data_IF_089808568770
#
_entry.id   IF_089808568770
#
_cell.length_a   1.000
_cell.length_b   1.000
_cell.length_c   1.000
_cell.angle_alpha   90.00
_cell.angle_beta   90.00
_cell.angle_gamma   90.00
#
_symmetry.space_group_name_H-M   'P 1'
#
loop_
_entity.id
_entity.type
_entity.pdbx_description
1 polymer ?
#
# COMPACT_ATOMS: atom_id res chain seq x y z
N UNK A 1 33.75 -16.31 -65.77
CA UNK A 1 33.36 -17.06 -64.23
C UNK A 1 32.75 -16.21 -63.87
N UNK A 2 31.59 -16.27 -63.44
CA UNK A 2 31.26 -15.58 -62.18
C UNK A 2 30.92 -16.43 -60.85
N UNK A 3 31.24 -16.07 -59.85
CA UNK A 3 31.46 -16.29 -58.74
C UNK A 3 30.29 -16.16 -57.61
N UNK A 4 29.59 -17.39 -57.52
CA UNK A 4 28.38 -17.86 -56.45
C UNK A 4 28.40 -17.17 -55.26
N UNK A 5 27.67 -16.08 -54.87
CA UNK A 5 27.69 -15.67 -53.47
C UNK A 5 26.29 -16.53 -52.92
N UNK A 6 26.25 -16.96 -51.91
CA UNK A 6 25.97 -17.81 -51.51
C UNK A 6 25.72 -17.22 -50.05
N UNK A 7 23.98 -17.21 -49.78
CA UNK A 7 23.69 -16.51 -48.76
C UNK A 7 23.23 -16.66 -47.58
N UNK A 8 23.65 -16.35 -46.64
CA UNK A 8 23.97 -16.39 -45.16
C UNK A 8 22.59 -16.17 -44.43
N UNK A 9 22.00 -17.47 -44.18
CA UNK A 9 21.02 -18.34 -42.95
C UNK A 9 20.87 -17.17 -42.01
N UNK A 10 20.37 -16.11 -41.41
CA UNK A 10 20.37 -15.65 -40.04
C UNK A 10 19.49 -16.85 -39.30
N UNK A 11 19.83 -17.42 -38.51
CA UNK A 11 18.96 -18.27 -37.70
C UNK A 11 18.47 -17.60 -36.92
N UNK A 12 16.67 -16.91 -36.98
CA UNK A 12 15.91 -16.44 -35.94
C UNK A 12 16.38 -16.97 -34.76
N UNK A 13 16.96 -16.39 -33.66
CA UNK A 13 16.84 -17.28 -32.27
C UNK A 13 15.20 -16.36 -31.57
N UNK A 14 14.51 -17.80 -31.90
CA UNK A 14 13.11 -18.00 -30.83
C UNK A 14 13.34 -17.74 -29.63
N UNK A 15 13.12 -16.78 -28.82
CA UNK A 15 13.11 -16.73 -27.55
C UNK A 15 12.25 -17.61 -26.64
N UNK A 16 13.58 -18.37 -25.63
CA UNK A 16 12.57 -19.73 -25.35
C UNK A 16 11.58 -19.65 -24.53
N UNK A 17 10.52 -20.68 -24.78
CA UNK A 17 9.58 -20.61 -23.87
C UNK A 17 10.16 -20.39 -22.36
N UNK A 18 9.47 -19.26 -21.61
CA UNK A 18 9.62 -19.06 -20.18
C UNK A 18 9.22 -20.51 -19.31
N UNK A 19 9.93 -21.24 -18.78
CA UNK A 19 9.64 -22.69 -18.02
C UNK A 19 8.56 -21.96 -17.19
N UNK A 20 7.28 -22.50 -17.38
CA UNK A 20 6.02 -22.71 -16.45
C UNK A 20 6.72 -23.33 -15.19
N UNK A 21 6.78 -22.37 -14.08
CA UNK A 21 6.91 -23.15 -12.46
C UNK A 21 5.97 -23.48 -12.07
N UNK A 22 5.88 -25.03 -11.82
CA UNK A 22 4.85 -25.68 -11.50
C UNK A 22 4.53 -25.27 -9.69
N UNK A 23 5.86 -24.66 -9.26
CA UNK A 23 5.19 -24.55 -7.77
C UNK A 23 5.39 -23.11 -7.78
N UNK A 24 4.43 -22.08 -8.29
CA UNK A 24 3.79 -21.33 -8.09
C UNK A 24 2.77 -21.22 -7.28
N UNK A 25 2.16 -21.13 -5.91
CA UNK A 25 1.25 -21.28 -5.10
C UNK A 25 0.18 -20.68 -5.95
N UNK A 26 -1.12 -21.79 -5.86
CA UNK A 26 -2.27 -21.11 -5.88
C UNK A 26 -3.08 -20.23 -5.00
N UNK A 27 -2.66 -20.08 -4.26
CA UNK A 27 -2.70 -18.46 -3.17
C UNK A 27 -2.24 -18.06 -2.64
N UNK A 28 -1.64 -16.94 -2.60
CA UNK A 28 -1.09 -15.58 -2.13
C UNK A 28 -2.06 -15.23 -0.53
N UNK A 29 -1.52 -14.98 0.37
CA UNK A 29 -1.97 -14.32 1.37
C UNK A 29 -1.15 -13.28 1.84
N UNK A 30 -1.91 -12.49 1.73
CA UNK A 30 -1.55 -11.24 1.63
C UNK A 30 -2.15 -10.20 3.46
N UNK A 31 -1.34 -9.23 3.78
CA UNK A 31 -1.17 -8.63 4.88
C UNK A 31 -1.51 -7.12 4.72
N UNK A 32 -1.83 -6.26 4.54
CA UNK A 32 -1.91 -4.90 4.80
C UNK A 32 -2.31 -4.12 6.21
N UNK A 33 -1.18 -3.32 7.04
CA UNK A 33 -1.52 -2.33 8.09
C UNK A 33 -2.01 -1.21 7.76
N UNK A 34 -2.89 -0.66 8.39
CA UNK A 34 -3.71 0.48 7.83
C UNK A 34 -2.37 1.65 9.25
N UNK A 35 -2.86 2.83 8.87
CA UNK A 35 -1.94 4.06 9.53
C UNK A 35 -1.25 3.68 10.42
N UNK A 36 0.08 3.42 10.49
CA UNK A 36 0.99 2.94 11.34
C UNK A 36 1.40 4.63 11.81
N UNK A 37 0.53 5.31 13.16
CA UNK A 37 0.90 6.25 13.56
C UNK A 37 1.40 6.47 14.95
N UNK A 38 2.89 7.00 14.87
CA UNK A 38 3.76 7.42 16.10
C UNK A 38 4.49 6.54 16.84
N UNK A 39 5.16 6.23 17.26
CA UNK A 39 5.60 5.28 18.49
C UNK A 39 4.89 4.59 18.92
N UNK A 40 3.91 4.76 19.20
CA UNK A 40 2.96 3.83 20.33
C UNK A 40 2.60 2.62 19.27
N UNK A 41 2.39 3.33 17.65
CA UNK A 41 1.30 2.32 16.63
C UNK A 41 2.78 1.18 16.06
N UNK A 42 3.99 2.14 15.84
CA UNK A 42 5.44 0.96 15.61
C UNK A 42 5.36 0.02 16.82
N UNK A 43 4.86 0.26 17.71
CA UNK A 43 5.58 -0.87 18.78
C UNK A 43 4.81 -1.64 18.70
N UNK A 44 2.85 -1.67 19.00
CA UNK A 44 2.24 -2.32 19.07
C UNK A 44 2.21 -3.40 17.53
N UNK A 45 2.73 -2.29 16.36
CA UNK A 45 2.81 -3.54 14.97
C UNK A 45 4.05 -4.16 15.27
N UNK A 46 5.42 -3.86 15.54
CA UNK A 46 6.18 -4.71 16.40
C UNK A 46 5.90 -5.81 17.12
N UNK A 47 5.02 -6.04 17.88
CA UNK A 47 4.82 -7.10 18.83
C UNK A 47 3.61 -7.82 17.98
N UNK A 48 3.00 -7.24 17.31
CA UNK A 48 1.48 -8.37 16.56
C UNK A 48 1.51 -8.68 15.49
N UNK A 49 2.79 -7.77 14.29
CA UNK A 49 2.79 -8.59 12.86
C UNK A 49 3.29 -9.26 12.84
N UNK A 50 4.53 -9.83 13.30
CA UNK A 50 4.98 -11.18 13.61
C UNK A 50 3.69 -12.40 13.81
N UNK A 51 3.13 -12.26 14.85
CA UNK A 51 2.24 -13.32 15.12
C UNK A 51 0.78 -13.41 14.34
N UNK A 52 1.08 -12.60 13.31
CA UNK A 52 -0.49 -12.10 12.03
C UNK A 52 0.33 -13.01 11.07
N UNK A 53 1.58 -12.65 10.84
CA UNK A 53 2.64 -13.16 9.92
C UNK A 53 2.16 -15.03 9.70
N UNK A 54 2.59 -15.85 11.19
CA UNK A 54 2.24 -16.62 11.40
C UNK A 54 1.42 -17.36 11.49
N UNK A 55 0.03 -16.54 12.04
CA UNK A 55 -1.45 -17.27 11.86
C UNK A 55 -2.37 -17.08 10.63
N UNK A 56 -1.86 -16.40 9.93
CA UNK A 56 -2.39 -16.52 8.81
C UNK A 56 -1.49 -17.01 7.25
N UNK A 57 -0.28 -17.51 7.71
CA UNK A 57 0.47 -17.88 6.61
C UNK A 57 0.96 -16.52 5.35
N UNK A 58 1.06 -15.64 6.32
CA UNK A 58 1.14 -14.36 5.28
C UNK A 58 2.32 -14.22 4.20
N UNK A 59 1.98 -14.26 2.81
CA UNK A 59 3.13 -14.37 2.04
C UNK A 59 3.99 -13.28 1.95
N UNK A 60 2.98 -11.69 1.94
CA UNK A 60 3.49 -10.79 1.42
C UNK A 60 2.63 -9.77 2.49
N UNK A 61 3.33 -8.80 2.72
CA UNK A 61 2.97 -7.92 3.62
C UNK A 61 3.57 -6.31 3.34
N UNK A 62 2.27 -5.75 3.20
CA UNK A 62 2.04 -3.99 3.13
C UNK A 62 2.18 -2.97 4.61
N UNK A 63 2.39 -2.14 4.67
CA UNK A 63 1.84 -1.29 5.43
C UNK A 63 1.85 0.53 5.06
N UNK A 64 1.05 1.29 5.77
CA UNK A 64 1.27 2.55 5.37
C UNK A 64 2.01 2.81 6.68
N UNK A 65 3.31 3.91 6.19
CA UNK A 65 4.53 4.42 7.15
C UNK A 65 4.00 5.79 6.87
N UNK A 66 3.34 6.36 6.60
CA UNK A 66 3.32 8.07 6.09
C UNK A 66 3.29 9.27 7.51
N UNK A 67 3.02 8.31 8.83
CA UNK A 67 2.59 8.87 9.61
C UNK A 67 3.99 8.24 10.99
N UNK A 68 4.57 7.44 10.93
CA UNK A 68 5.37 6.41 11.84
C UNK A 68 6.11 7.30 12.62
N UNK A 69 6.52 8.51 12.04
CA UNK A 69 7.54 9.13 12.12
C UNK A 69 6.77 10.92 13.45
N UNK A 70 6.34 10.87 14.59
CA UNK A 70 5.47 11.16 15.21
C UNK A 70 4.03 12.03 14.39
N UNK A 71 3.79 10.87 14.03
CA UNK A 71 2.42 11.21 13.70
C UNK A 71 2.45 11.91 11.93
N UNK A 72 3.89 12.21 11.37
CA UNK A 72 4.12 12.97 10.29
C UNK A 72 5.72 12.22 9.86
N UNK A 73 5.45 11.85 8.34
CA UNK A 73 6.46 11.12 7.77
C UNK A 73 6.56 9.85 7.89
N UNK A 74 8.11 9.76 7.89
CA UNK A 74 8.89 8.35 8.48
C UNK A 74 10.29 8.71 8.45
N UNK A 75 11.41 8.05 9.09
CA UNK A 75 12.48 8.47 9.03
C UNK A 75 13.60 6.81 8.64
N UNK A 76 14.43 6.91 8.18
CA UNK A 76 15.14 6.16 7.74
C UNK A 76 15.30 4.37 8.44
N UNK A 77 15.29 4.73 9.73
CA UNK A 77 15.71 4.15 10.83
C UNK A 77 14.07 2.97 11.25
N UNK A 78 13.23 3.90 10.83
CA UNK A 78 11.67 3.39 11.24
C UNK A 78 11.51 2.57 10.08
N UNK A 79 11.82 3.14 8.91
CA UNK A 79 11.61 1.78 7.42
C UNK A 79 12.34 0.81 7.61
N UNK A 80 13.87 0.91 8.59
CA UNK A 80 14.68 -0.52 8.80
C UNK A 80 13.81 -0.96 9.77
N UNK A 81 13.41 -0.62 10.88
CA UNK A 81 12.14 -0.80 11.34
C UNK A 81 11.10 -1.92 11.17
N UNK A 82 10.03 -1.14 10.11
CA UNK A 82 9.38 -1.75 9.25
C UNK A 82 9.91 -3.36 8.36
N UNK A 83 10.70 -3.24 7.85
CA UNK A 83 11.45 -4.11 6.66
C UNK A 83 11.80 -5.02 8.02
N UNK A 84 12.01 -5.54 9.27
CA UNK A 84 12.71 -6.26 10.17
C UNK A 84 11.60 -6.72 10.52
N UNK A 85 10.47 -6.36 10.76
CA UNK A 85 9.26 -6.83 10.92
C UNK A 85 8.64 -7.86 10.36
N UNK A 86 9.03 -7.54 8.96
CA UNK A 86 8.72 -8.64 7.84
C UNK A 86 7.16 -7.65 6.85
N UNK A 87 7.38 -6.45 7.27
CA UNK A 87 7.03 -5.40 5.83
C UNK A 87 7.87 -5.34 4.57
N UNK A 88 7.34 -5.89 3.26
CA UNK A 88 7.75 -5.94 2.21
C UNK A 88 7.63 -4.56 1.22
N UNK A 89 6.68 -4.20 1.56
CA UNK A 89 6.62 -2.44 0.39
C UNK A 89 5.87 -1.50 1.68
N UNK A 90 6.32 -0.75 1.85
CA UNK A 90 6.08 0.34 3.02
C UNK A 90 4.90 1.72 1.69
N UNK A 91 3.83 2.02 1.90
CA UNK A 91 2.81 2.80 1.40
C UNK A 91 2.88 4.70 2.11
N UNK A 92 2.21 5.23 1.79
CA UNK A 92 2.30 6.64 2.67
C UNK A 92 1.13 7.49 2.14
N UNK A 93 1.13 8.47 2.08
CA UNK A 93 0.26 9.34 1.58
C UNK A 93 0.81 11.40 1.85
N UNK A 94 -0.22 11.98 1.90
CA UNK A 94 -0.08 13.30 1.86
C UNK A 94 1.30 14.17 2.95
N UNK A 95 1.46 12.99 4.24
CA UNK A 95 2.44 13.73 5.60
C UNK A 95 3.78 13.23 4.68
N UNK A 96 3.81 11.94 3.60
CA UNK A 96 5.70 11.65 3.25
C UNK A 96 6.17 12.75 3.05
N UNK A 97 5.68 14.18 2.42
CA UNK A 97 6.31 15.14 2.55
C UNK A 97 6.88 16.38 3.54
N UNK A 98 6.05 16.46 4.43
CA UNK A 98 6.11 17.10 5.88
C UNK A 98 7.68 17.27 6.40
N UNK A 99 8.28 15.90 5.91
CA UNK A 99 9.47 16.58 6.32
C UNK A 99 10.36 16.26 5.49
N UNK A 100 11.27 17.36 4.91
CA UNK A 100 12.65 17.41 3.55
C UNK A 100 13.38 16.24 3.58
N UNK A 101 13.98 15.86 4.63
CA UNK A 101 14.53 14.51 5.15
C UNK A 101 14.44 13.52 4.08
N UNK A 102 13.14 12.64 3.59
CA UNK A 102 12.52 11.96 3.25
C UNK A 102 13.44 11.98 1.56
N UNK A 103 13.48 13.29 0.88
CA UNK A 103 14.10 12.68 -0.39
C UNK A 103 14.62 11.71 -0.89
N UNK A 104 16.17 11.87 0.09
CA UNK A 104 17.29 10.71 -0.50
C UNK A 104 16.63 9.41 -0.39
N UNK A 105 16.06 9.04 0.92
CA UNK A 105 15.54 7.69 1.27
C UNK A 105 14.69 7.52 -0.08
N UNK A 106 13.61 8.51 -0.20
CA UNK A 106 12.84 8.17 -1.31
C UNK A 106 13.18 7.48 -2.71
N UNK A 107 14.66 8.24 -2.83
CA UNK A 107 15.07 8.31 -4.04
C UNK A 107 16.13 6.27 -4.05
N UNK A 108 16.46 6.27 -2.78
CA UNK A 108 17.75 5.01 -2.57
C UNK A 108 16.66 3.93 -2.57
N UNK A 109 15.28 4.24 -1.46
CA UNK A 109 14.63 2.77 -1.16
C UNK A 109 13.33 2.55 -1.99
N UNK A 110 13.69 1.31 -2.76
CA UNK A 110 12.31 1.06 -3.77
C UNK A 110 11.29 0.62 -3.71
N UNK A 111 11.09 0.04 -2.28
CA UNK A 111 10.10 -0.73 -1.76
C UNK A 111 9.52 0.28 -0.55
N UNK A 112 9.72 1.72 -0.71
CA UNK A 112 9.00 3.02 0.28
C UNK A 112 8.28 3.80 -1.16
N UNK A 113 7.22 3.40 -0.79
CA UNK A 113 6.09 4.34 -1.87
C UNK A 113 5.54 5.89 -1.66
N UNK A 114 5.55 6.23 -2.02
CA UNK A 114 4.87 7.79 -2.14
C UNK A 114 3.97 8.19 -2.90
N UNK A 115 2.69 8.73 -2.92
CA UNK A 115 1.48 8.97 -3.97
C UNK A 115 2.05 9.11 -5.33
N UNK A 116 1.30 8.26 -6.40
CA UNK A 116 2.14 8.11 -7.47
C UNK A 116 1.75 9.63 -8.24
N UNK A 117 0.25 9.47 -7.94
CA UNK A 117 -0.38 10.99 -8.70
C UNK A 117 0.19 12.24 -8.09
N UNK A 118 1.63 12.19 -7.48
CA UNK A 118 1.89 13.92 -7.11
C UNK A 118 2.97 13.93 -8.95
N UNK A 119 3.52 15.09 -9.10
CA UNK A 119 4.56 15.94 -9.99
C UNK A 119 5.62 14.38 -9.92
N UNK A 120 5.98 13.95 -11.26
CA UNK A 120 6.73 13.15 -11.69
C UNK A 120 8.08 13.17 -11.42
N UNK A 121 8.55 14.42 -11.46
CA UNK A 121 10.13 15.02 -10.98
C UNK A 121 9.78 14.87 -9.50
N UNK A 122 9.11 14.68 -8.64
CA UNK A 122 9.45 14.37 -7.29
C UNK A 122 9.91 12.70 -6.79
N UNK A 123 11.34 12.87 -6.04
CA UNK A 123 11.50 11.83 -5.74
C UNK A 123 10.93 10.41 -5.24
N UNK A 124 11.31 9.24 -5.54
CA UNK A 124 10.85 8.19 -5.47
C UNK A 124 9.73 7.45 -6.10
N UNK A 125 9.33 6.35 -5.79
CA UNK A 125 8.11 5.29 -6.76
C UNK A 125 7.01 5.73 -6.66
N UNK A 126 6.10 5.23 -6.72
CA UNK A 126 4.53 4.98 -6.72
C UNK A 126 3.97 4.35 -6.62
N UNK A 127 4.98 3.23 -7.46
CA UNK A 127 4.57 1.57 -7.41
C UNK A 127 5.74 1.21 -7.67
N UNK A 128 5.81 -0.18 -7.69
CA UNK A 128 6.46 -1.28 -7.60
C UNK A 128 6.12 -2.96 -7.71
N UNK A 129 6.77 -3.50 -8.41
CA UNK A 129 6.58 -4.96 -8.70
C UNK A 129 7.66 -5.70 -7.91
N UNK A 130 7.30 -6.13 -6.99
CA UNK A 130 8.21 -6.78 -5.61
C UNK A 130 8.27 -8.29 -6.17
N UNK A 131 9.33 -9.03 -6.12
CA UNK A 131 9.22 -10.48 -6.48
C UNK A 131 9.78 -11.75 -5.42
N UNK A 132 8.75 -12.29 -5.38
CA UNK A 132 8.53 -13.22 -3.88
C UNK A 132 9.08 -14.74 -4.51
N UNK A 133 9.95 -15.06 -5.50
CA UNK A 133 10.95 -15.71 -5.60
C UNK A 133 9.94 -16.92 -6.35
N UNK A 134 9.70 -17.68 -5.87
CA UNK A 134 9.55 -18.80 -5.97
C UNK A 134 7.78 -19.07 -6.02
N UNK A 135 7.18 -17.71 -4.97
CA UNK A 135 5.71 -17.48 -4.67
C UNK A 135 5.10 -16.45 -6.10
N UNK A 136 6.32 -15.97 -6.65
CA UNK A 136 5.62 -15.08 -8.36
C UNK A 136 5.82 -13.49 -7.74
N UNK A 137 4.85 -12.75 -8.20
CA UNK A 137 4.95 -11.29 -8.24
C UNK A 137 3.93 -10.26 -7.93
N UNK A 138 4.30 -9.28 -6.94
CA UNK A 138 3.04 -8.79 -6.25
C UNK A 138 3.19 -7.20 -6.94
N UNK A 139 2.12 -6.70 -7.23
CA UNK A 139 2.17 -5.06 -7.71
C UNK A 139 1.91 -4.45 -6.66
N UNK A 140 2.29 -3.22 -6.22
CA UNK A 140 1.82 -2.51 -5.19
C UNK A 140 2.03 -1.38 -5.78
N UNK A 141 0.46 -0.30 -5.66
CA UNK A 141 0.19 0.88 -5.95
C UNK A 141 -0.17 1.83 -5.13
N UNK A 142 0.70 3.12 -4.80
CA UNK A 142 0.31 4.27 -3.78
C UNK A 142 -0.80 5.29 -4.91
N UNK A 143 -1.62 5.54 -4.30
CA UNK A 143 -2.36 6.75 -4.62
C UNK A 143 -3.10 7.68 -3.53
N UNK A 144 -2.91 9.19 -4.43
CA UNK A 144 -3.98 9.86 -3.04
C UNK A 144 -4.89 10.79 -3.70
N UNK A 145 -6.19 10.66 -3.07
CA UNK A 145 -6.89 11.60 -3.34
C UNK A 145 -7.00 13.27 -3.54
N UNK A 146 -7.95 13.59 -4.02
CA UNK A 146 -8.02 14.79 -4.63
C UNK A 146 -9.21 15.78 -3.67
N UNK A 147 -10.39 15.14 -3.26
CA UNK A 147 -11.63 15.67 -2.87
C UNK A 147 -11.40 15.84 -1.28
N UNK A 148 -11.48 17.76 -1.09
CA UNK A 148 -11.06 17.42 0.33
C UNK A 148 -9.63 17.60 0.56
N UNK A 149 -8.61 17.46 0.00
CA UNK A 149 -6.88 17.38 -0.27
C UNK A 149 -6.51 18.60 -1.11
N UNK A 150 -5.24 17.77 -0.97
CA UNK A 150 -4.21 18.64 -2.32
C UNK A 150 -4.92 18.15 -3.50
N UNK A 151 -5.14 19.36 -4.75
CA UNK A 151 -5.21 19.75 -6.19
C UNK A 151 -3.49 18.85 -6.78
N UNK A 152 -3.53 17.24 -7.02
CA UNK A 152 -2.69 16.75 -7.55
C UNK A 152 -3.07 16.26 -8.46
N UNK A 153 -2.68 15.75 -9.44
CA UNK A 153 -2.67 14.84 -10.88
C UNK A 153 -3.93 13.69 -10.35
N UNK A 154 -4.71 13.14 -11.37
CA UNK A 154 -5.87 12.66 -11.49
C UNK A 154 -5.46 11.16 -11.01
N UNK A 155 -6.16 10.86 -9.67
CA UNK A 155 -5.81 9.39 -9.38
C UNK A 155 -5.90 8.51 -10.40
N UNK A 156 -7.22 8.36 -11.15
CA UNK A 156 -8.09 7.14 -12.14
C UNK A 156 -6.38 7.09 -12.80
N UNK A 157 -6.75 7.96 -13.81
CA UNK A 157 -5.36 8.03 -14.90
C UNK A 157 -4.01 7.82 -14.21
N UNK A 158 -3.54 8.16 -13.53
CA UNK A 158 -2.52 7.36 -12.28
C UNK A 158 -2.66 6.21 -12.81
N UNK A 159 -3.57 5.52 -12.01
CA UNK A 159 -4.02 3.98 -12.13
C UNK A 159 -3.89 3.63 -13.02
N UNK A 160 -4.93 3.76 -13.89
CA UNK A 160 -5.11 2.72 -15.09
C UNK A 160 -3.96 2.90 -15.80
N UNK A 161 -2.69 3.84 -16.01
CA UNK A 161 -1.45 4.30 -16.38
C UNK A 161 -0.55 3.22 -15.95
N UNK A 162 -0.27 3.22 -14.30
CA UNK A 162 0.30 2.12 -13.65
C UNK A 162 -0.13 0.27 -13.64
N UNK A 163 -1.48 0.29 -13.55
CA UNK A 163 -1.88 -0.92 -14.02
C UNK A 163 -2.03 -1.74 -15.21
N UNK A 164 -1.53 -0.79 -16.65
CA UNK A 164 -1.22 -1.13 -17.67
C UNK A 164 0.09 -1.68 -17.70
N UNK A 165 1.02 -0.78 -16.66
CA UNK A 165 2.77 -0.95 -16.62
C UNK A 165 2.87 -2.53 -16.19
N UNK A 166 2.13 -3.16 -14.97
CA UNK A 166 2.47 -4.15 -13.78
C UNK A 166 1.59 -5.02 -14.62
N UNK A 167 0.21 -4.88 -15.39
CA UNK A 167 0.01 -6.00 -15.68
C UNK A 167 0.23 -6.96 -16.82
N UNK A 168 1.44 -6.62 -17.06
CA UNK A 168 2.28 -7.21 -17.88
C UNK A 168 3.55 -8.80 -17.46
N UNK A 169 3.46 -8.35 -16.19
CA UNK A 169 4.61 -8.70 -14.86
C UNK A 169 3.54 -9.36 -13.85
N UNK A 170 2.58 -9.51 -13.60
CA UNK A 170 1.48 -9.88 -12.61
C UNK A 170 0.29 -9.10 -12.33
N UNK A 171 -0.56 -10.70 -12.23
CA UNK A 171 -2.10 -10.15 -12.41
C UNK A 171 -2.57 -9.83 -10.81
N UNK A 172 -1.42 -9.55 -9.44
CA UNK A 172 -1.36 -9.82 -8.16
C UNK A 172 -1.52 -8.45 -8.28
N UNK A 173 -2.23 -7.28 -7.93
CA UNK A 173 -2.04 -6.05 -8.14
C UNK A 173 -2.46 -5.50 -6.49
N UNK A 174 -2.16 -4.75 -5.74
CA UNK A 174 -2.90 -3.71 -4.86
C UNK A 174 -2.61 -2.63 -4.79
N UNK A 175 -3.84 -1.89 -4.36
CA UNK A 175 -3.91 -0.57 -4.75
C UNK A 175 -4.24 0.18 -2.78
N UNK A 176 -3.22 0.58 -2.82
CA UNK A 176 -3.79 2.04 -1.59
C UNK A 176 -4.20 3.18 -1.95
N UNK A 177 -5.35 3.55 -1.58
CA UNK A 177 -5.83 4.81 -2.02
C UNK A 177 -5.83 5.62 -0.47
N UNK A 178 -4.93 6.51 -0.50
CA UNK A 178 -4.69 7.13 0.54
C UNK A 178 -5.49 8.50 0.14
N UNK A 179 -6.83 8.59 1.04
CA UNK A 179 -8.06 9.99 0.46
C UNK A 179 -8.98 9.87 1.98
N UNK A 180 -9.14 11.36 1.99
CA UNK A 180 -10.20 11.73 2.79
C UNK A 180 -11.77 11.30 2.28
N UNK A 181 -12.15 11.55 0.98
CA UNK A 181 -13.48 11.20 1.05
C UNK A 181 -13.68 9.61 0.57
N UNK A 182 -14.62 9.33 1.04
CA UNK A 182 -15.22 7.51 1.03
C UNK A 182 -15.94 7.49 -0.53
N UNK A 183 -16.29 7.96 -0.88
CA UNK A 183 -16.83 8.13 -2.28
C UNK A 183 -15.80 8.15 -3.35
N UNK A 184 -14.62 9.20 -3.46
CA UNK A 184 -13.10 9.24 -4.09
C UNK A 184 -12.59 7.17 -3.80
N UNK A 185 -12.65 6.84 -2.65
CA UNK A 185 -12.06 5.90 -2.58
C UNK A 185 -13.03 4.39 -3.43
N UNK A 186 -14.12 4.76 -3.16
CA UNK A 186 -15.11 3.63 -3.44
C UNK A 186 -15.38 4.10 -5.14
N UNK A 187 -15.57 5.00 -6.02
CA UNK A 187 -14.96 5.46 -7.03
C UNK A 187 -14.29 4.41 -7.84
N UNK A 188 -13.51 4.99 -7.45
CA UNK A 188 -11.84 4.19 -7.68
C UNK A 188 -11.59 2.36 -8.09
N UNK A 189 -12.52 1.83 -6.92
CA UNK A 189 -12.58 0.20 -6.74
C UNK A 189 -13.34 0.03 -7.87
N UNK A 190 -14.50 0.75 -7.92
CA UNK A 190 -15.24 0.15 -8.99
C UNK A 190 -14.38 0.39 -10.17
N UNK A 191 -13.83 1.49 -11.13
CA UNK A 191 -13.22 1.64 -11.79
C UNK A 191 -12.01 1.01 -12.25
N UNK A 192 -11.38 0.51 -11.23
CA UNK A 192 -10.58 -0.85 -11.08
C UNK A 192 -10.97 -2.34 -11.21
N UNK A 193 -12.31 -2.42 -10.71
CA UNK A 193 -12.71 -3.81 -10.68
C UNK A 193 -12.28 -5.18 -11.47
N UNK A 194 -11.25 -5.97 -10.82
CA UNK A 194 -11.27 -6.81 -12.22
C UNK A 194 -10.19 -7.01 -12.76
N UNK A 195 -9.55 -5.81 -12.50
CA UNK A 195 -7.98 -5.53 -12.64
C UNK A 195 -7.00 -5.55 -11.96
N UNK A 196 -7.64 -5.54 -10.89
CA UNK A 196 -6.91 -5.40 -9.72
C UNK A 196 -6.69 -6.36 -8.74
N UNK A 197 -6.35 -7.05 -7.72
CA UNK A 197 -6.66 -8.15 -6.91
C UNK A 197 -7.52 -7.47 -5.49
N UNK A 198 -6.80 -6.25 -5.20
CA UNK A 198 -7.77 -5.53 -3.87
C UNK A 198 -7.22 -3.46 -4.16
N UNK A 199 -7.76 -2.96 -3.36
CA UNK A 199 -8.01 -1.51 -3.01
C UNK A 199 -8.30 -1.53 -1.83
N UNK A 200 -7.42 -0.93 -0.91
CA UNK A 200 -7.37 -0.46 0.61
C UNK A 200 -7.32 0.90 0.72
N UNK A 201 -8.61 1.41 1.38
CA UNK A 201 -8.21 2.65 1.79
C UNK A 201 -7.66 3.40 3.09
N UNK A 202 -7.29 4.01 3.23
CA UNK A 202 -5.98 5.04 4.11
C UNK A 202 -6.18 6.22 4.17
N UNK A 203 -5.62 6.78 5.18
CA UNK A 203 -6.38 8.56 5.62
C UNK A 203 -7.00 9.10 6.04
N UNK A 204 -7.92 8.40 6.82
CA UNK A 204 -9.07 8.68 7.75
C UNK A 204 -8.98 8.30 9.08
N UNK A 205 -8.28 7.18 9.32
CA UNK A 205 -7.82 6.62 10.50
C UNK A 205 -8.80 5.99 10.92
N UNK A 206 -9.91 6.04 10.45
CA UNK A 206 -11.31 5.22 10.97
C UNK A 206 -11.12 4.33 10.39
N UNK A 207 -11.47 3.07 10.91
CA UNK A 207 -11.88 1.55 10.43
C UNK A 207 -13.07 1.52 10.01
N UNK A 208 -13.58 0.80 8.55
CA UNK A 208 -14.60 0.80 8.20
C UNK A 208 -15.26 -0.29 8.32
N UNK A 209 -16.42 -0.82 8.21
CA UNK A 209 -16.93 -2.06 8.30
C UNK A 209 -17.95 -2.40 7.00
N UNK A 210 -17.25 -2.04 5.85
CA UNK A 210 -17.16 -2.84 4.56
C UNK A 210 -16.63 -3.16 3.34
N UNK A 211 -15.36 -4.20 4.42
CA UNK A 211 -14.59 -4.65 3.56
C UNK A 211 -15.31 -5.95 3.09
N UNK A 212 -15.11 -6.31 1.63
CA UNK A 212 -15.95 -6.94 0.65
C UNK A 212 -15.14 -7.71 -0.31
N UNK A 213 -15.88 -8.51 -0.92
CA UNK A 213 -15.34 -8.69 -2.53
C UNK A 213 -16.44 -8.23 -3.85
N UNK A 214 -16.07 -7.03 -4.59
CA UNK A 214 -16.25 -6.83 -5.75
C UNK A 214 -16.84 -7.68 -6.72
N UNK A 215 -17.86 -7.72 -7.56
CA UNK A 215 -18.51 -8.81 -8.33
C UNK A 215 -17.14 -9.44 -9.55
N UNK A 216 -16.10 -8.59 -9.58
CA UNK A 216 -15.68 -9.39 -10.50
C UNK A 216 -13.89 -9.62 -9.49
N UNK A 217 -14.28 -10.03 -8.34
CA UNK A 217 -12.93 -10.59 -7.87
C UNK A 217 -12.19 -9.26 -7.40
N UNK A 218 -12.34 -8.43 -6.99
CA UNK A 218 -11.33 -7.05 -6.53
C UNK A 218 -12.01 -7.04 -4.52
N UNK A 219 -11.22 -7.56 -4.17
CA UNK A 219 -11.43 -7.24 -2.12
C UNK A 219 -11.33 -5.38 -2.41
N UNK A 220 -12.17 -4.76 -1.76
CA UNK A 220 -12.25 -3.36 -1.49
C UNK A 220 -12.48 -3.40 0.21
N UNK A 221 -12.21 -2.05 1.07
CA UNK A 221 -12.15 -1.67 2.13
C UNK A 221 -12.49 -0.45 1.74
N UNK A 222 -13.20 0.34 2.45
CA UNK A 222 -12.84 2.29 2.33
C UNK A 222 -12.01 2.58 3.08
N UNK A 223 -11.49 2.27 4.34
CA UNK A 223 -10.24 2.70 5.31
C UNK A 223 -10.38 1.28 6.53
N UNK A 224 -8.78 1.38 6.36
CA UNK A 224 -8.30 0.13 7.24
C UNK A 224 -8.05 0.22 8.14
N UNK A 225 -8.42 1.68 8.63
CA UNK A 225 -7.91 2.29 10.16
C UNK A 225 -6.81 2.70 10.66
N UNK A 226 -6.20 3.25 11.67
CA UNK A 226 -4.89 3.49 11.92
C UNK A 226 -4.60 2.27 13.05
N UNK A 227 -3.27 2.16 12.83
CA UNK A 227 -2.26 1.03 13.76
C UNK A 227 -1.96 2.26 15.11
N UNK A 228 -2.41 2.17 15.94
CA UNK A 228 -2.04 3.63 16.69
C UNK A 228 -3.27 4.22 18.28
N UNK A 229 -2.88 5.44 18.49
CA UNK A 229 -3.27 5.22 19.79
C UNK A 229 -5.04 6.14 19.89
N UNK A 230 -6.12 5.38 20.05
CA UNK A 230 -7.79 5.33 19.79
C UNK A 230 -7.85 6.59 21.46
N UNK A 231 -7.81 6.36 22.04
CA UNK A 231 -7.80 7.86 23.07
C UNK A 231 -7.46 9.17 22.45
N UNK A 232 -7.78 9.24 21.75
CA UNK A 232 -7.52 10.31 20.40
C UNK A 232 -8.94 10.98 19.79
N UNK A 233 -8.08 12.12 18.95
CA UNK A 233 -9.09 12.38 17.61
C UNK A 233 -7.93 12.21 16.72
N UNK A 234 -7.94 11.04 16.27
CA UNK A 234 -7.58 10.09 14.96
C UNK A 234 -5.88 10.41 15.00
N UNK A 235 -5.66 9.80 16.35
CA UNK A 235 -4.31 10.09 16.82
C UNK A 235 -3.75 10.99 17.28
N UNK A 236 -4.37 12.34 17.41
CA UNK A 236 -3.99 13.81 17.96
C UNK A 236 -4.52 13.91 19.54
N UNK A 237 -3.57 14.52 20.60
CA UNK A 237 -4.56 14.33 21.62
C UNK A 237 -5.55 15.03 21.90
N UNK A 238 -6.79 14.51 22.60
CA UNK A 238 -8.40 14.69 22.03
C UNK A 238 -8.47 16.38 22.85
N UNK A 239 -7.80 16.94 23.69
CA UNK A 239 -8.09 18.44 24.37
C UNK A 239 -7.20 18.93 23.44
N UNK A 240 -6.56 18.95 22.26
CA UNK A 240 -5.23 19.34 21.29
C UNK A 240 -6.83 19.62 20.14
N UNK A 241 -7.31 18.62 20.15
CA UNK A 241 -7.84 18.45 19.03
C UNK A 241 -9.29 19.34 18.89
N UNK A 242 -10.04 19.21 19.89
CA UNK A 242 -11.24 19.97 20.82
C UNK A 242 -10.95 21.34 20.65
N UNK A 243 -10.09 22.01 20.70
CA UNK A 243 -9.63 23.35 21.01
C UNK A 243 -9.49 24.12 19.69
N UNK A 244 -8.63 23.14 18.89
CA UNK A 244 -8.80 23.26 17.52
C UNK A 244 -9.50 23.32 16.58
N UNK A 245 -10.75 22.69 17.03
CA UNK A 245 -11.79 23.07 16.35
C UNK A 245 -13.10 24.04 16.98
N UNK A 246 -12.92 24.26 18.45
CA UNK A 246 -13.48 25.05 18.72
C UNK A 246 -13.10 26.73 18.86
N UNK A 247 -12.13 26.76 17.81
CA UNK A 247 -11.28 28.33 18.40
C UNK A 247 -10.33 28.61 16.80
N UNK A 248 -10.03 27.80 16.02
CA UNK A 248 -9.77 27.71 14.14
C UNK A 248 -9.00 28.29 14.55
N UNK A 249 -7.90 28.15 15.49
CA UNK A 249 -6.20 28.87 15.76
C UNK A 249 -5.62 27.27 15.18
N UNK A 250 -4.42 27.29 15.01
CA UNK A 250 -3.44 26.80 15.12
C UNK A 250 -3.07 25.57 16.38
N UNK A 251 -2.78 24.85 16.57
CA UNK A 251 -2.09 24.42 17.90
C UNK A 251 -1.01 23.42 17.92
N UNK A 252 -0.07 23.17 18.30
CA UNK A 252 1.46 22.03 18.47
C UNK A 252 0.07 20.84 18.15
N UNK A 253 0.82 20.20 16.68
CA UNK A 253 0.71 18.81 17.16
C UNK A 253 1.41 17.71 18.27
N UNK A 254 0.50 17.04 18.78
CA UNK A 254 0.86 16.15 20.24
C UNK A 254 -0.16 15.04 19.93
N UNK A 255 0.90 13.78 19.88
CA UNK A 255 0.27 12.47 19.62
C UNK A 255 -0.41 12.04 20.83
N UNK A 256 -1.41 11.34 20.64
CA UNK A 256 -1.90 10.50 22.04
C UNK A 256 -0.65 9.08 22.19
N UNK A 257 -1.29 8.07 23.32
CA UNK A 257 -0.42 7.51 23.80
C UNK A 257 -1.27 6.41 24.55
N UNK A 258 -2.24 6.34 24.35
CA UNK A 258 -3.38 5.41 25.20
C UNK A 258 -3.98 4.41 24.43
N UNK A 259 -4.83 3.59 24.71
CA UNK A 259 -5.98 2.89 23.34
C UNK A 259 -5.30 2.68 22.67
N UNK A 260 -3.88 2.14 22.56
CA UNK A 260 -3.32 1.67 21.39
C UNK A 260 -3.60 0.36 20.29
N UNK A 261 -4.30 0.63 19.18
CA UNK A 261 -4.49 -0.18 18.44
C UNK A 261 -4.11 -0.84 16.84
N UNK A 262 -4.23 -2.15 16.99
CA UNK A 262 -3.87 -2.47 15.70
C UNK A 262 -4.39 -2.83 14.59
N UNK A 263 -4.51 -1.92 13.42
CA UNK A 263 -6.06 -2.45 12.21
C UNK A 263 -5.17 -2.95 11.09
N UNK A 264 -5.78 -3.88 10.40
CA UNK A 264 -5.34 -4.17 9.24
C UNK A 264 -6.37 -4.63 8.85
N UNK A 265 -5.44 -5.63 6.98
CA UNK A 265 -6.60 -6.43 6.47
C UNK A 265 -5.66 -7.60 5.90
N UNK A 266 -6.09 -8.60 6.29
CA UNK A 266 -5.91 -9.93 5.49
C UNK A 266 -6.70 -10.32 4.30
N UNK A 267 -6.06 -10.67 2.83
CA UNK A 267 -6.63 -10.36 1.54
C UNK A 267 -6.07 -11.88 1.03
N UNK A 268 -6.74 -12.64 0.42
CA UNK A 268 -6.07 -14.14 0.38
C UNK A 268 -6.54 -13.82 -1.55
N UNK A 269 -5.41 -14.36 -2.21
CA UNK A 269 -5.75 -13.69 -3.93
C UNK A 269 -5.25 -15.29 -4.80
N UNK A 270 -6.15 -16.06 -5.20
CA UNK A 270 -5.16 -16.72 -6.41
C UNK A 270 -4.12 -16.06 -7.44
N UNK A 271 -3.63 -16.33 -6.97
CA UNK A 271 -2.29 -15.98 -8.10
C UNK A 271 -2.19 -16.36 -9.19
N UNK A 272 -3.17 -16.90 -9.60
CA UNK A 272 -2.95 -16.95 -11.63
C UNK A 272 -4.04 -16.10 -12.10
N UNK A 273 -5.18 -16.04 -11.45
CA UNK A 273 -6.22 -14.66 -11.79
C UNK A 273 -6.05 -13.72 -11.38
N UNK A 274 -5.26 -13.40 -10.58
CA UNK A 274 -5.13 -12.14 -9.39
C UNK A 274 -6.48 -11.99 -8.92
N UNK A 275 -7.51 -12.32 -8.77
CA UNK A 275 -8.91 -12.15 -8.04
C UNK A 275 -8.84 -12.69 -6.62
N UNK A 276 -9.22 -11.85 -5.27
CA UNK A 276 -9.52 -11.85 -4.26
C UNK A 276 -10.50 -13.14 -3.79
N UNK A 277 -10.00 -14.39 -3.17
CA UNK A 277 -11.08 -15.50 -2.51
C UNK A 277 -11.10 -14.55 -1.37
N UNK A 278 -10.76 -13.83 -0.38
CA UNK A 278 -11.39 -13.68 0.89
C UNK A 278 -10.74 -12.13 1.50
N UNK A 279 -11.17 -11.73 2.07
CA UNK A 279 -10.72 -10.22 3.01
C UNK A 279 -11.49 -10.46 4.24
N UNK A 280 -10.90 -10.16 5.44
CA UNK A 280 -10.95 -10.00 6.58
C UNK A 280 -10.20 -8.59 6.98
N UNK A 281 -11.06 -8.17 7.93
CA UNK A 281 -10.68 -7.43 9.18
C UNK A 281 -10.24 -7.43 9.94
N UNK A 282 -8.95 -6.93 10.38
CA UNK A 282 -8.29 -7.14 11.57
C UNK A 282 -7.76 -6.17 12.46
N UNK A 283 -8.64 -6.54 13.59
CA UNK A 283 -8.49 -5.07 14.62
C UNK A 283 -8.13 -5.99 16.00
N UNK A 284 -7.35 -5.06 16.86
CA UNK A 284 -6.82 -6.04 17.98
C UNK A 284 -6.41 -4.95 18.89
N UNK A 285 -7.04 -4.58 20.13
CA UNK A 285 -7.86 -5.23 20.61
C UNK A 285 -9.08 -4.46 19.69
N UNK A 286 -10.39 -5.32 19.81
CA UNK A 286 -11.51 -4.93 19.30
C UNK A 286 -12.50 -3.80 20.24
N UNK A 287 -12.50 -2.92 19.65
CA UNK A 287 -13.67 -1.58 19.68
C UNK A 287 -14.73 -2.46 20.73
#
# INVERSE_FOLDING_TARGET
>A
MPVALFPRSVRKLEPAPIAWNPHVPERLNIFFVGDINGRPGLTLASTLLKQYIKKYEIDFCVANGENVNEGKSISEQEVKELFEMGVHVITSGNHIWDRWQIKPLLSSEKNLLRPLNYPKENAGSGFVVYDLKEKGRVGVINLQGRTFMQPIDDPFKAADWAVSKIANETKVILVDMHAEATAEKMALAWHLEGRISALVGTHTHIPTADARILPKGTAYITDVGMTGPYDSVIGLKKEIAIKRFQQQTPYKFELAQHDVRFCGVYIQVDSETGRATKIEQVIFPSF
#
